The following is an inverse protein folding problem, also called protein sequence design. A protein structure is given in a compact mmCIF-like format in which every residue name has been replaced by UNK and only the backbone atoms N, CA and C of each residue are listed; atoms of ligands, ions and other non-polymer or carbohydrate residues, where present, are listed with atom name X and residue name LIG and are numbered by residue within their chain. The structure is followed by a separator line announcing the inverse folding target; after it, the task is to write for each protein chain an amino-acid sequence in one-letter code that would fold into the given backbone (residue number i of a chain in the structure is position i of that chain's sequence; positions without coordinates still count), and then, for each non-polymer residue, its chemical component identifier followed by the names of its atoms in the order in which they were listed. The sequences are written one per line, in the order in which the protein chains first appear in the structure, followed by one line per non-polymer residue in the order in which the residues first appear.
data_IF_102192561950
#
_entry.id   IF_102192561950
#
_cell.length_a   1.000
_cell.length_b   1.000
_cell.length_c   1.000
_cell.angle_alpha   90.00
_cell.angle_beta   90.00
_cell.angle_gamma   90.00
#
_symmetry.space_group_name_H-M   'P 1'
#
loop_
_entity.id
_entity.type
_entity.pdbx_description
1 polymer ?
#
# COMPACT_ATOMS: atom_id res chain seq x y z
N UNK A 1 33.22 0.92 -19.07
CA UNK A 1 32.02 1.23 -18.53
C UNK A 1 30.66 1.05 -19.03
N UNK A 2 30.12 -0.06 -18.23
CA UNK A 2 28.74 -0.49 -18.65
C UNK A 2 27.77 -0.53 -17.35
N UNK A 3 27.67 1.16 -17.25
CA UNK A 3 26.42 1.42 -16.08
C UNK A 3 25.60 1.63 -16.81
N UNK A 4 24.80 1.32 -17.60
CA UNK A 4 23.25 1.45 -17.97
C UNK A 4 21.93 0.47 -17.44
N UNK A 5 21.17 0.86 -16.42
CA UNK A 5 20.55 0.59 -16.19
C UNK A 5 19.92 -1.07 -15.84
N UNK A 6 20.61 -1.63 -15.25
CA UNK A 6 19.63 -2.06 -14.07
C UNK A 6 19.25 -1.39 -12.99
N UNK A 7 18.03 -0.57 -13.23
CA UNK A 7 17.29 0.56 -12.53
C UNK A 7 16.68 -0.77 -11.56
N UNK A 8 17.27 -1.79 -10.11
CA UNK A 8 16.76 -2.41 -9.12
C UNK A 8 15.45 -1.58 -8.39
N UNK A 9 14.46 -0.73 -9.29
CA UNK A 9 13.56 0.16 -8.89
C UNK A 9 12.59 -0.69 -8.40
N UNK A 10 12.80 -1.48 -8.41
CA UNK A 10 11.30 -2.24 -7.61
C UNK A 10 11.04 -2.02 -6.35
N UNK A 11 10.57 -0.85 -6.57
CA UNK A 11 9.37 -0.21 -4.90
C UNK A 11 8.97 -1.14 -4.26
N UNK A 12 9.60 -1.50 -3.33
CA UNK A 12 9.31 -3.02 -2.55
C UNK A 12 8.82 -2.02 -1.42
N UNK A 13 7.40 -2.59 -1.51
CA UNK A 13 6.51 -2.28 -0.15
C UNK A 13 7.17 -2.47 1.68
N UNK A 14 7.22 -1.82 1.67
CA UNK A 14 7.82 -1.24 3.18
C UNK A 14 7.26 -2.74 4.10
N UNK A 15 8.14 -2.74 5.43
CA UNK A 15 7.39 -3.65 6.01
C UNK A 15 6.05 -2.92 7.20
N UNK A 16 6.18 -1.71 7.34
CA UNK A 16 5.13 -1.14 7.53
C UNK A 16 3.91 -0.65 6.95
N UNK A 17 4.08 -0.65 5.73
CA UNK A 17 3.34 -0.43 4.28
C UNK A 17 3.48 1.28 4.35
N UNK A 18 4.03 1.57 4.78
CA UNK A 18 3.94 3.28 4.60
C UNK A 18 4.58 4.50 3.05
N UNK A 19 4.46 3.29 2.39
CA UNK A 19 4.92 3.50 0.76
C UNK A 19 3.39 2.97 0.10
N UNK A 20 2.51 2.41 1.03
CA UNK A 20 1.56 1.48 -0.11
C UNK A 20 1.25 2.17 -0.77
N UNK A 21 0.56 3.10 -1.24
CA UNK A 21 0.04 3.60 -2.33
C UNK A 21 0.77 3.72 -3.46
N UNK A 22 1.95 4.72 -3.34
CA UNK A 22 3.54 4.52 -4.03
C UNK A 22 3.48 3.02 -4.90
N UNK A 23 3.48 2.28 -3.52
CA UNK A 23 3.44 0.78 -4.16
C UNK A 23 2.65 0.20 -5.16
N UNK A 24 1.21 0.75 -4.80
CA UNK A 24 0.10 0.41 -5.59
C UNK A 24 0.30 0.70 -7.19
N UNK A 25 0.69 1.90 -7.21
CA UNK A 25 0.96 2.83 -8.61
C UNK A 25 2.10 2.06 -9.40
N UNK A 26 2.85 1.99 -8.98
CA UNK A 26 4.37 1.75 -9.26
C UNK A 26 4.05 -0.06 -9.72
N UNK A 27 4.07 -1.09 -9.06
CA UNK A 27 3.13 -2.57 -9.22
C UNK A 27 2.09 -2.55 -10.33
N UNK A 28 0.77 -1.69 -10.26
CA UNK A 28 0.12 -1.74 -10.89
C UNK A 28 0.67 -1.20 -12.25
N UNK A 29 1.42 -0.17 -12.68
CA UNK A 29 1.78 0.12 -13.97
C UNK A 29 3.12 -1.34 -14.33
N UNK A 30 3.77 -1.84 -13.85
CA UNK A 30 4.72 -3.17 -13.49
C UNK A 30 3.52 -3.91 -14.27
N UNK A 31 2.43 -4.31 -13.66
CA UNK A 31 1.63 -5.52 -14.29
C UNK A 31 0.67 -4.88 -15.53
N UNK A 32 0.67 -4.04 -15.97
CA UNK A 32 0.12 -3.43 -16.82
C UNK A 32 0.89 -3.36 -18.04
N UNK A 33 2.62 -3.14 -18.04
CA UNK A 33 2.94 -3.16 -18.82
C UNK A 33 3.51 -4.30 -19.17
N UNK A 34 2.98 -5.51 -18.33
CA UNK A 34 3.34 -6.70 -19.02
C UNK A 34 1.89 -7.31 -19.94
N UNK A 35 0.70 -6.07 -20.03
CA UNK A 35 -0.59 -6.21 -20.42
C UNK A 35 -1.62 -7.50 -19.50
N UNK A 36 -0.77 -7.58 -18.26
CA UNK A 36 -1.47 -8.67 -17.41
C UNK A 36 -3.07 -7.69 -15.99
N UNK A 37 -3.25 -6.71 -16.56
CA UNK A 37 -3.97 -5.48 -15.75
C UNK A 37 -5.04 -6.40 -15.21
N UNK A 38 -5.81 -7.24 -16.53
CA UNK A 38 -7.07 -8.22 -15.88
C UNK A 38 -6.65 -8.87 -14.50
N UNK A 39 -5.79 -9.22 -14.55
CA UNK A 39 -5.81 -10.20 -13.06
C UNK A 39 -6.28 -9.64 -11.66
N UNK A 40 -5.93 -8.24 -12.16
CA UNK A 40 -5.83 -7.36 -10.66
C UNK A 40 -7.81 -6.95 -10.39
N UNK A 41 -8.64 -7.44 -11.46
CA UNK A 41 -9.80 -7.76 -11.02
C UNK A 41 -10.48 -9.36 -11.12
N UNK A 42 -11.29 -9.23 -10.34
CA UNK A 42 -11.95 -11.01 -10.46
C UNK A 42 -12.26 -11.52 -11.52
N UNK A 43 -11.24 -12.32 -12.46
CA UNK A 43 -11.16 -13.37 -13.78
C UNK A 43 -11.38 -14.57 -13.77
N UNK A 44 -11.47 -14.83 -12.56
CA UNK A 44 -12.45 -16.40 -12.67
C UNK A 44 -13.59 -16.77 -12.24
N UNK A 45 -14.39 -17.39 -13.61
CA UNK A 45 -15.86 -17.66 -13.06
C UNK A 45 -15.98 -18.39 -11.82
N UNK A 46 -17.33 -19.03 -11.52
CA UNK A 46 -18.00 -19.09 -10.18
C UNK A 46 -17.27 -20.67 -10.17
N UNK A 47 -17.33 -21.41 -11.19
CA UNK A 47 -16.50 -22.68 -11.49
C UNK A 47 -14.65 -22.86 -11.49
N UNK A 48 -14.19 -22.28 -11.18
CA UNK A 48 -13.05 -21.56 -10.94
C UNK A 48 -12.44 -21.66 -12.25
N UNK A 49 -12.86 -21.35 -13.28
CA UNK A 49 -12.43 -21.34 -14.77
C UNK A 49 -11.60 -19.70 -15.34
N UNK A 50 -10.96 -20.02 -15.87
CA UNK A 50 -10.27 -18.68 -16.60
C UNK A 50 -11.51 -18.76 -18.09
N UNK A 51 -12.01 -17.41 -18.41
CA UNK A 51 -12.73 -17.18 -19.48
C UNK A 51 -11.57 -17.14 -20.44
N UNK A 52 -12.51 -16.93 -22.02
CA UNK A 52 -11.32 -17.12 -23.30
C UNK A 52 -10.60 -15.71 -22.88
N UNK A 53 -9.28 -16.10 -23.31
CA UNK A 53 -8.54 -14.90 -22.86
C UNK A 53 -7.46 -14.46 -21.89
N UNK A 54 -8.02 -15.09 -20.83
CA UNK A 54 -7.11 -15.47 -19.77
C UNK A 54 -7.10 -17.20 -19.28
N UNK A 55 -5.91 -16.88 -18.57
CA UNK A 55 -5.05 -18.14 -18.26
C UNK A 55 -4.80 -18.31 -16.90
N UNK A 56 -4.37 -19.47 -16.29
CA UNK A 56 -3.32 -19.51 -14.63
C UNK A 56 -1.80 -18.97 -14.93
N UNK A 57 -1.32 -19.64 -16.10
CA UNK A 57 0.07 -19.01 -16.32
C UNK A 57 0.21 -17.56 -16.59
N UNK A 58 -0.34 -17.04 -16.83
CA UNK A 58 -0.86 -15.64 -16.78
C UNK A 58 -1.07 -14.99 -15.48
N UNK A 59 -1.45 -15.33 -14.76
CA UNK A 59 -2.36 -15.20 -13.78
C UNK A 59 -1.18 -15.14 -12.58
N UNK A 60 -0.35 -16.19 -12.28
CA UNK A 60 0.90 -16.53 -11.82
C UNK A 60 1.90 -15.86 -11.92
N UNK A 61 2.34 -15.17 -13.26
CA UNK A 61 3.00 -14.27 -13.75
C UNK A 61 2.80 -12.73 -13.15
N UNK A 62 1.64 -12.39 -12.95
CA UNK A 62 1.01 -11.32 -12.14
C UNK A 62 1.22 -11.26 -11.04
N UNK A 63 0.76 -12.53 -10.14
CA UNK A 63 1.11 -12.61 -9.11
C UNK A 63 2.19 -12.87 -8.43
N UNK A 64 3.23 -13.49 -9.56
CA UNK A 64 5.17 -12.94 -9.00
C UNK A 64 5.36 -11.89 -8.88
N UNK A 65 4.52 -10.61 -10.07
CA UNK A 65 5.14 -9.65 -9.55
C UNK A 65 4.87 -8.96 -8.48
N UNK A 66 3.54 -9.52 -7.41
CA UNK A 66 3.09 -8.75 -6.57
C UNK A 66 3.65 -9.35 -5.11
N UNK A 67 3.92 -10.77 -5.30
CA UNK A 67 4.75 -11.35 -4.44
C UNK A 67 6.19 -11.01 -4.10
N UNK A 68 7.01 -10.58 -5.70
CA UNK A 68 8.66 -10.26 -5.53
C UNK A 68 8.79 -8.55 -4.69
N UNK A 69 7.41 -7.71 -4.74
CA UNK A 69 7.20 -6.69 -4.63
C UNK A 69 6.86 -6.39 -3.30
N UNK A 70 6.84 -7.46 -2.62
CA UNK A 70 6.18 -7.20 -0.82
C UNK A 70 7.88 -7.49 -0.20
N UNK A 71 7.75 -6.94 1.16
CA UNK A 71 8.67 -7.50 2.25
C UNK A 71 8.31 -8.62 1.99
N UNK A 72 9.27 -9.77 2.91
CA UNK A 72 8.95 -11.10 3.07
C UNK A 72 8.02 -11.55 4.75
N UNK A 73 8.50 -10.22 5.24
CA UNK A 73 7.01 -10.94 6.57
C UNK A 73 6.13 -10.60 5.84
N UNK A 74 5.45 -9.93 4.97
CA UNK A 74 4.30 -9.84 4.50
C UNK A 74 3.57 -10.81 3.72
N UNK A 75 4.56 -11.91 2.81
CA UNK A 75 4.04 -12.89 2.80
C UNK A 75 3.05 -13.73 3.56
N UNK A 76 3.16 -13.95 4.47
CA UNK A 76 2.78 -14.57 6.10
C UNK A 76 0.45 -14.05 5.63
N UNK A 77 0.40 -13.08 5.14
CA UNK A 77 -0.56 -12.65 4.76
C UNK A 77 -1.18 -12.84 3.44
N UNK A 78 -0.65 -13.13 2.59
CA UNK A 78 -1.07 -13.49 0.96
C UNK A 78 -0.34 -14.79 0.77
N UNK A 79 -0.66 -15.91 1.85
CA UNK A 79 0.22 -17.11 1.76
C UNK A 79 -1.31 -18.01 1.62
N UNK A 80 -2.40 -17.81 1.65
CA UNK A 80 -3.59 -18.17 1.54
C UNK A 80 -4.63 -18.09 0.11
N UNK A 81 -3.56 -16.89 -0.35
CA UNK A 81 -4.27 -16.68 -1.68
C UNK A 81 -4.05 -17.32 -3.14
N UNK A 82 -4.57 -17.70 -3.93
CA UNK A 82 -4.70 -18.37 -4.96
C UNK A 82 -4.29 -17.82 -6.47
N UNK A 83 -5.09 -16.66 -6.83
CA UNK A 83 -4.81 -15.42 -7.34
C UNK A 83 -4.60 -14.11 -7.32
N UNK A 84 -3.55 -13.70 -8.79
CA UNK A 84 -3.69 -12.23 -8.39
C UNK A 84 -4.49 -11.05 -7.84
N UNK A 85 -5.76 -11.18 -7.83
CA UNK A 85 -6.75 -10.64 -7.45
C UNK A 85 -7.04 -10.82 -5.60
N UNK A 86 -6.85 -12.06 -5.47
CA UNK A 86 -7.00 -12.15 -3.95
C UNK A 86 -5.67 -11.77 -3.28
N UNK A 87 -4.64 -11.80 -3.64
CA UNK A 87 -3.32 -10.95 -3.28
C UNK A 87 -3.44 -9.68 -3.15
N UNK A 88 -3.79 -8.96 -4.19
CA UNK A 88 -4.43 -7.82 -4.52
C UNK A 88 -5.27 -7.08 -3.10
N UNK A 89 -6.37 -7.59 -3.33
CA UNK A 89 -7.26 -7.19 -2.05
C UNK A 89 -6.84 -7.22 -0.98
N UNK A 90 -6.29 -8.91 -0.94
CA UNK A 90 -5.97 -8.99 0.41
C UNK A 90 -5.07 -7.83 1.20
N UNK A 91 -3.84 -7.35 0.53
CA UNK A 91 -3.09 -6.61 1.11
C UNK A 91 -3.53 -5.41 0.93
N UNK A 92 -4.71 -5.09 0.06
CA UNK A 92 -5.76 -3.78 0.31
C UNK A 92 -6.24 -3.39 1.20
N UNK A 93 -7.06 -4.75 1.64
CA UNK A 93 -7.53 -5.00 3.13
C UNK A 93 -6.61 -4.53 4.65
N UNK A 94 -5.32 -4.98 4.40
CA UNK A 94 -4.79 -4.85 5.52
C UNK A 94 -4.58 -3.46 5.30
N UNK A 95 -3.39 -2.75 4.34
CA UNK A 95 -2.90 -1.99 4.20
C UNK A 95 -3.98 -0.36 4.37
N UNK A 96 -5.05 -0.60 3.65
CA UNK A 96 -6.30 0.37 4.02
C UNK A 96 -6.98 0.72 5.37
N UNK A 97 -7.23 -0.80 6.58
CA UNK A 97 -7.64 -0.52 7.14
C UNK A 97 -6.55 -0.43 8.49
N UNK A 98 -5.23 -0.61 8.18
CA UNK A 98 -4.33 -0.27 9.31
C UNK A 98 -4.20 1.51 9.33
N UNK A 99 -4.41 1.95 8.36
CA UNK A 99 -4.26 3.50 7.76
C UNK A 99 -5.78 4.22 7.82
N UNK A 100 -6.87 3.69 8.25
CA UNK A 100 -7.86 3.61 9.09
C UNK A 100 -7.72 3.95 10.36
N UNK A 101 -7.36 2.77 11.35
CA UNK A 101 -7.22 2.69 12.64
C UNK A 101 -6.12 3.71 12.77
N UNK A 102 -5.06 3.91 12.16
CA UNK A 102 -3.87 5.37 12.80
C UNK A 102 -4.56 6.42 12.50
N UNK A 103 -5.40 7.25 11.64
CA UNK A 103 -6.26 7.80 11.46
C UNK A 103 -7.33 8.50 12.77
N UNK A 104 -7.99 7.26 13.06
CA UNK A 104 -8.81 7.26 14.40
C UNK A 104 -8.14 7.47 15.10
N UNK A 105 -6.76 6.92 15.62
CA UNK A 105 -6.21 6.89 16.87
C UNK A 105 -5.22 8.39 17.02
N UNK A 106 -4.96 8.64 15.48
CA UNK A 106 -4.39 10.10 15.35
C UNK A 106 -5.37 11.02 15.49
N UNK A 107 -7.09 11.31 15.29
CA UNK A 107 -7.82 11.93 15.45
C UNK A 107 -8.19 12.26 17.20
N UNK A 108 -8.08 10.73 18.09
CA UNK A 108 -7.86 10.62 18.91
C UNK A 108 -7.11 11.23 20.09
N UNK A 109 -5.36 11.33 19.77
CA UNK A 109 -4.39 12.17 20.15
C UNK A 109 -4.85 13.40 20.04
N UNK A 110 -5.69 13.75 19.07
CA UNK A 110 -5.72 15.27 18.27
C UNK A 110 -6.51 16.11 19.33
N UNK A 111 -7.31 15.16 20.05
CA UNK A 111 -8.45 15.59 20.73
C UNK A 111 -7.92 15.66 22.25
N UNK A 112 -6.94 15.20 22.46
CA UNK A 112 -6.28 14.96 23.76
C UNK A 112 -4.94 16.33 23.49
N UNK A 113 -4.94 16.99 22.59
CA UNK A 113 -3.66 17.78 22.10
C UNK A 113 -4.57 19.40 22.72
N UNK A 114 -4.14 19.53 24.40
CA UNK A 114 -4.47 20.80 25.00
C UNK A 114 -3.22 21.57 25.34
N UNK A 115 -2.59 22.68 24.71
CA UNK A 115 -2.32 23.66 25.31
C UNK A 115 -2.42 23.92 27.35
N UNK A 116 -1.22 24.19 28.05
CA UNK A 116 -1.39 24.16 28.90
C UNK A 116 0.01 25.10 29.31
N UNK A 117 -0.65 26.08 30.74
CA UNK A 117 0.42 26.86 30.99
C UNK A 117 1.84 26.14 31.39
N UNK A 118 1.88 25.53 31.87
CA UNK A 118 2.77 24.05 32.67
C UNK A 118 3.57 23.50 30.97
N UNK A 119 3.03 23.03 30.30
CA UNK A 119 3.92 22.50 29.35
C UNK A 119 4.04 23.71 28.12
N UNK A 120 3.87 25.00 28.31
CA UNK A 120 4.90 25.84 27.53
C UNK A 120 4.45 26.27 26.14
N UNK A 121 4.83 27.01 25.24
CA UNK A 121 4.23 27.46 23.64
C UNK A 121 4.77 26.29 23.21
N UNK A 122 6.29 26.30 23.27
CA UNK A 122 7.22 26.12 22.14
C UNK A 122 7.29 24.66 22.32
N UNK A 123 7.11 23.82 23.33
CA UNK A 123 6.73 22.16 23.64
C UNK A 123 5.21 21.49 23.24
N UNK A 124 4.37 22.88 23.41
CA UNK A 124 2.82 22.43 22.52
C UNK A 124 3.14 22.79 20.67
N UNK A 125 3.73 23.83 20.29
CA UNK A 125 4.21 23.97 18.68
C UNK A 125 4.89 22.12 18.22
N UNK A 126 5.56 21.99 19.11
CA UNK A 126 6.73 20.94 18.84
C UNK A 126 5.67 19.93 18.63
N UNK A 127 4.78 19.29 19.35
CA UNK A 127 4.04 18.22 19.51
C UNK A 127 2.95 18.20 18.44
N UNK A 128 2.44 19.72 18.15
CA UNK A 128 1.36 19.98 17.06
C UNK A 128 2.34 19.49 15.76
N UNK A 129 3.13 20.04 15.37
CA UNK A 129 4.05 20.32 13.97
C UNK A 129 4.17 18.01 14.03
N UNK A 130 4.75 17.65 15.04
CA UNK A 130 4.56 16.06 15.63
C UNK A 130 3.55 15.37 15.00
N UNK A 131 2.25 15.75 15.16
CA UNK A 131 1.10 15.46 15.22
C UNK A 131 0.81 15.54 13.89
N UNK A 132 0.84 16.55 13.06
CA UNK A 132 0.65 17.19 11.72
C UNK A 132 1.60 15.98 10.77
N UNK A 133 2.48 16.04 10.78
CA UNK A 133 3.37 15.32 10.67
C UNK A 133 2.64 13.67 10.26
N UNK A 134 2.09 13.02 11.33
CA UNK A 134 1.65 11.78 11.45
C UNK A 134 0.36 11.90 10.59
N UNK A 135 -0.26 12.76 11.00
CA UNK A 135 -1.62 12.85 10.02
C UNK A 135 -1.56 12.93 8.37
N UNK A 136 -0.19 13.95 8.04
CA UNK A 136 -0.38 13.74 6.66
C UNK A 136 0.30 12.52 6.29
N UNK A 137 1.28 11.58 7.24
CA UNK A 137 1.61 10.04 6.99
C UNK A 137 0.77 9.22 7.00
N UNK A 138 -0.33 9.19 7.46
CA UNK A 138 -1.55 8.42 7.40
C UNK A 138 -2.82 8.54 6.46
N UNK A 139 -3.19 9.97 6.48
CA UNK A 139 -4.30 10.39 5.53
C UNK A 139 -3.85 10.79 4.14
N UNK A 140 -3.09 10.91 3.82
CA UNK A 140 -2.00 11.92 2.84
C UNK A 140 -3.16 12.43 1.91
N UNK A 141 -3.90 13.43 2.33
CA UNK A 141 -4.75 14.47 1.57
C UNK A 141 -4.24 14.89 0.54
N UNK A 142 -4.81 14.63 -0.43
CA UNK A 142 -4.68 15.78 -1.53
C UNK A 142 -4.48 17.03 -1.17
N UNK A 143 -3.32 17.96 -1.41
CA UNK A 143 -3.04 18.90 -1.20
C UNK A 143 -4.34 19.53 -1.92
N UNK A 144 -4.98 20.60 -0.66
CA UNK A 144 -5.89 21.45 -1.14
C UNK A 144 -5.51 22.66 -1.49
N UNK A 145 -4.45 22.74 -2.77
CA UNK A 145 -4.07 23.84 -3.23
C UNK A 145 -5.29 24.91 -2.86
N UNK A 146 -5.37 25.61 -1.77
CA UNK A 146 -5.53 27.32 -2.40
C UNK A 146 -5.39 27.68 -3.32
#
# INVERSE_FOLDING_TARGET
MVDKYLSDSTTRLKPNGSNYREWCVKTRAKINQQKLGKYLKKVRLADGTYPNGSNEEDDLVALSYIQLSIHADHLKFVKDTATTHETWESLKAIYESASEVNLVTLQLQMSKLEWSERTGLEAFADQYQEFMRKLSAAGDTTADKA
#
